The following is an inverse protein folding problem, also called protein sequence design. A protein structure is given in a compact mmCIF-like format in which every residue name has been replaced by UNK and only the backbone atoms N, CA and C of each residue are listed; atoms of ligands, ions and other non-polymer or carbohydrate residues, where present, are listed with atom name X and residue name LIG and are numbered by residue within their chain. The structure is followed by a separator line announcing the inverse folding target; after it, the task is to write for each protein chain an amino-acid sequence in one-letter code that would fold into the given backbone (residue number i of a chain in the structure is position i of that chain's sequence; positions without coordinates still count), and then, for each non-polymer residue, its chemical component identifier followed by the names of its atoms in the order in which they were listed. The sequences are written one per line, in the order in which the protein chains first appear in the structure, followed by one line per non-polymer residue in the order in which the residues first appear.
data_IF_638396781694
#
_entry.id   IF_638396781694
#
_cell.length_a   1.000
_cell.length_b   1.000
_cell.length_c   1.000
_cell.angle_alpha   90.00
_cell.angle_beta   90.00
_cell.angle_gamma   90.00
#
_symmetry.space_group_name_H-M   'P 1'
#
loop_
_entity.id
_entity.type
_entity.pdbx_description
1 polymer ?
#
# COMPACT_ATOMS: atom_id res chain seq x y z
N UNK A 1 -36.47 17.20 -25.58
CA UNK A 1 -35.81 15.83 -24.92
C UNK A 1 -33.98 16.16 -24.78
N UNK A 2 -33.68 15.66 -23.85
CA UNK A 2 -32.11 15.37 -23.37
C UNK A 2 -32.22 13.91 -23.00
N UNK A 3 -31.19 13.29 -24.06
CA UNK A 3 -30.56 11.78 -24.12
C UNK A 3 -28.93 12.04 -23.76
N UNK A 4 -28.92 10.52 -22.80
CA UNK A 4 -27.25 10.67 -22.89
C UNK A 4 -26.92 9.28 -23.12
N UNK A 5 -25.74 9.16 -23.70
CA UNK A 5 -25.03 7.99 -24.11
C UNK A 5 -23.32 7.61 -23.22
N UNK A 6 -22.82 6.41 -22.67
CA UNK A 6 -21.62 6.78 -22.31
C UNK A 6 -21.10 5.39 -23.19
N UNK A 7 -19.67 6.03 -23.81
CA UNK A 7 -19.06 5.31 -24.35
C UNK A 7 -17.45 5.12 -23.76
N UNK A 8 -17.19 3.75 -23.68
CA UNK A 8 -15.96 3.28 -23.06
C UNK A 8 -14.59 3.02 -23.93
N UNK A 9 -13.88 4.21 -23.80
CA UNK A 9 -12.62 4.42 -25.26
C UNK A 9 -11.61 3.48 -24.17
N UNK A 10 -10.38 3.36 -25.14
CA UNK A 10 -9.33 2.44 -24.64
C UNK A 10 -9.12 3.11 -23.46
N UNK A 11 -8.77 4.50 -23.35
CA UNK A 11 -7.39 5.02 -22.17
C UNK A 11 -8.63 5.94 -21.45
N UNK A 12 -10.34 6.26 -21.72
CA UNK A 12 -11.08 7.71 -21.50
C UNK A 12 -12.50 6.77 -21.43
N UNK A 13 -13.27 6.90 -20.39
CA UNK A 13 -15.03 6.92 -20.44
C UNK A 13 -15.31 8.21 -21.16
N UNK A 14 -16.27 8.10 -22.13
CA UNK A 14 -17.12 9.45 -22.67
C UNK A 14 -18.77 9.65 -22.31
N UNK A 15 -18.80 10.91 -22.09
CA UNK A 15 -20.85 10.83 -21.21
C UNK A 15 -20.65 11.94 -22.46
N UNK A 16 -21.87 11.30 -23.45
CA UNK A 16 -22.67 12.16 -24.97
C UNK A 16 -24.04 12.43 -24.37
N UNK A 17 -23.83 14.04 -24.25
CA UNK A 17 -24.97 14.33 -23.89
C UNK A 17 -26.08 14.90 -24.79
N UNK A 18 -26.93 14.44 -25.91
CA UNK A 18 -27.44 14.80 -26.81
C UNK A 18 -28.62 15.71 -26.57
N UNK A 19 -28.69 17.35 -26.61
CA UNK A 19 -30.19 17.39 -26.60
C UNK A 19 -30.53 18.41 -27.68
N UNK A 20 -31.91 18.39 -27.81
CA UNK A 20 -32.48 18.92 -29.02
C UNK A 20 -33.46 20.21 -28.37
N UNK A 21 -32.60 21.48 -28.83
CA UNK A 21 -33.05 22.82 -28.34
C UNK A 21 -33.34 23.80 -29.43
N UNK A 22 -34.74 24.56 -28.82
CA UNK A 22 -35.02 25.66 -29.56
C UNK A 22 -34.95 27.11 -29.21
N UNK A 23 -33.58 26.91 -28.30
CA UNK A 23 -33.62 28.06 -27.90
C UNK A 23 -32.04 27.89 -27.03
N UNK A 24 -30.68 29.11 -26.82
CA UNK A 24 -30.07 28.76 -25.99
C UNK A 24 -30.13 28.18 -24.84
N UNK A 25 -29.61 26.64 -24.18
CA UNK A 25 -29.40 26.35 -23.17
C UNK A 25 -28.33 25.84 -22.43
N UNK A 26 -27.91 26.08 -21.07
CA UNK A 26 -26.46 26.03 -19.99
C UNK A 26 -26.97 24.22 -19.84
N UNK A 27 -26.03 23.56 -19.86
CA UNK A 27 -25.72 22.35 -19.50
C UNK A 27 -25.15 22.17 -18.62
N UNK A 28 -25.00 21.73 -17.05
CA UNK A 28 -24.17 21.55 -16.06
C UNK A 28 -23.99 19.88 -15.97
N UNK A 29 -22.47 19.55 -16.04
CA UNK A 29 -22.51 18.14 -15.64
C UNK A 29 -21.25 18.18 -14.12
N UNK A 30 -22.03 17.27 -13.35
CA UNK A 30 -20.95 17.15 -12.38
C UNK A 30 -20.75 15.81 -12.39
N UNK A 31 -19.41 15.86 -12.13
CA UNK A 31 -18.28 14.57 -11.97
C UNK A 31 -17.54 14.82 -10.99
N UNK A 32 -16.94 13.35 -10.03
CA UNK A 32 -16.60 12.80 -9.12
C UNK A 32 -15.64 12.16 -10.18
N UNK A 33 -14.08 12.19 -9.76
CA UNK A 33 -13.12 11.28 -9.55
C UNK A 33 -12.87 10.69 -8.33
N UNK A 34 -12.60 9.00 -8.70
CA UNK A 34 -12.33 8.07 -7.27
C UNK A 34 -11.08 9.09 -6.93
N UNK A 35 -11.21 9.89 -5.20
CA UNK A 35 -10.13 10.38 -4.86
C UNK A 35 -9.64 9.31 -4.02
N UNK A 36 -7.97 9.40 -3.75
CA UNK A 36 -7.33 8.08 -3.30
C UNK A 36 -7.45 8.66 -1.82
N UNK A 37 -8.44 8.46 -0.68
CA UNK A 37 -8.52 9.07 0.73
C UNK A 37 -7.18 8.51 1.31
N UNK A 38 -7.18 9.62 2.22
CA UNK A 38 -5.77 9.37 3.33
C UNK A 38 -6.39 8.13 4.33
N UNK A 39 -7.29 7.66 4.52
CA UNK A 39 -7.90 6.29 4.40
C UNK A 39 -7.26 4.79 3.71
N UNK A 40 -7.31 5.32 2.87
CA UNK A 40 -6.98 4.37 1.84
C UNK A 40 -5.66 4.29 1.88
N UNK A 41 -4.87 5.23 1.70
CA UNK A 41 -3.38 4.74 2.11
C UNK A 41 -2.85 4.05 3.21
N UNK A 42 -3.21 4.80 3.98
CA UNK A 42 -2.71 3.82 5.78
C UNK A 42 -3.08 2.68 5.88
N UNK A 43 -4.32 2.60 5.50
CA UNK A 43 -4.84 1.05 4.96
C UNK A 43 -4.23 0.30 4.21
N UNK A 44 -3.45 0.90 3.20
CA UNK A 44 -2.35 -0.10 2.41
C UNK A 44 -1.02 0.05 2.88
N UNK A 45 -0.45 0.92 3.14
CA UNK A 45 0.80 0.56 4.15
C UNK A 45 0.33 -0.55 5.44
N UNK A 46 -0.24 0.00 5.97
CA UNK A 46 -0.94 -1.44 6.87
C UNK A 46 -1.09 -2.56 6.45
N UNK A 47 -1.59 -3.12 5.49
CA UNK A 47 -1.72 -4.13 5.08
C UNK A 47 -0.24 -4.69 4.35
N UNK A 48 0.70 -3.88 3.40
CA UNK A 48 1.50 -3.97 3.57
C UNK A 48 3.12 -4.94 4.14
N UNK A 49 2.82 -3.93 5.50
CA UNK A 49 3.42 -3.74 6.86
C UNK A 49 3.21 -5.58 7.12
N UNK A 50 1.78 -5.66 7.29
CA UNK A 50 1.32 -6.86 7.81
C UNK A 50 1.75 -8.45 6.59
N UNK A 51 1.61 -7.99 5.16
CA UNK A 51 2.13 -9.32 4.60
C UNK A 51 3.17 -9.70 4.56
N UNK A 52 4.10 -8.41 4.51
CA UNK A 52 5.56 -8.31 4.63
C UNK A 52 6.46 -8.70 5.92
N UNK A 53 5.87 -8.82 7.11
CA UNK A 53 6.28 -9.54 8.22
C UNK A 53 5.79 -10.71 8.27
N UNK A 54 4.29 -11.59 7.90
CA UNK A 54 4.39 -12.62 7.49
C UNK A 54 5.83 -13.18 6.12
N UNK A 55 5.95 -12.46 5.03
CA UNK A 55 6.77 -13.16 4.89
C UNK A 55 8.07 -13.01 4.60
N UNK A 56 8.22 -12.31 5.78
CA UNK A 56 9.99 -12.16 6.30
C UNK A 56 9.72 -13.21 7.51
N UNK A 57 8.61 -13.11 8.14
CA UNK A 57 8.87 -14.70 9.02
C UNK A 57 9.27 -15.89 8.54
N UNK A 58 8.45 -15.91 7.06
CA UNK A 58 8.92 -17.70 6.11
C UNK A 58 10.16 -17.70 5.76
N UNK A 59 10.71 -16.52 4.70
CA UNK A 59 11.94 -15.86 4.56
C UNK A 59 12.97 -16.37 5.85
N UNK A 60 13.17 -15.88 6.58
CA UNK A 60 14.05 -16.01 7.82
C UNK A 60 13.97 -17.55 8.37
N UNK A 61 12.94 -17.92 8.43
CA UNK A 61 13.20 -19.78 8.68
C UNK A 61 13.64 -20.22 7.71
N UNK A 62 13.32 -19.69 5.94
CA UNK A 62 14.06 -20.97 5.27
C UNK A 62 15.61 -20.35 5.07
N UNK A 63 16.05 -18.93 5.54
CA UNK A 63 17.22 -18.53 5.09
C UNK A 63 18.30 -19.22 6.47
N UNK A 64 17.64 -19.35 7.45
CA UNK A 64 18.27 -20.17 8.45
C UNK A 64 18.56 -21.59 7.84
N UNK A 65 17.53 -22.22 7.39
CA UNK A 65 17.73 -23.92 7.38
C UNK A 65 18.49 -23.80 5.72
N UNK A 66 18.93 -22.77 5.20
CA UNK A 66 19.94 -22.83 4.02
C UNK A 66 21.34 -21.77 4.60
N UNK A 67 21.21 -22.10 5.71
CA UNK A 67 22.95 -21.93 6.33
C UNK A 67 23.11 -20.28 5.77
N UNK A 68 22.42 -19.58 5.11
CA UNK A 68 22.38 -17.89 5.07
C UNK A 68 23.47 -17.64 5.87
N UNK A 69 24.47 -16.57 5.62
CA UNK A 69 25.60 -16.35 6.10
C UNK A 69 24.44 -15.25 7.48
N UNK A 70 25.58 -15.56 8.70
CA UNK A 70 25.08 -14.76 9.61
C UNK A 70 24.82 -13.11 9.51
N UNK A 71 26.18 -12.52 8.84
CA UNK A 71 26.03 -10.66 8.51
C UNK A 71 24.50 -10.26 7.93
N UNK A 72 24.15 -11.23 6.70
CA UNK A 72 22.71 -11.06 5.82
C UNK A 72 21.82 -10.43 6.70
N UNK A 73 21.82 -12.26 7.60
CA UNK A 73 20.28 -12.64 8.83
C UNK A 73 20.34 -11.26 9.97
N UNK A 74 21.49 -10.89 10.15
CA UNK A 74 21.65 -9.85 10.90
C UNK A 74 21.05 -8.50 10.79
N UNK A 75 21.61 -8.20 9.51
CA UNK A 75 20.39 -6.90 8.43
C UNK A 75 19.35 -7.32 8.48
N UNK A 76 18.85 -8.49 7.96
CA UNK A 76 17.36 -8.53 7.71
C UNK A 76 16.73 -8.26 8.77
N UNK A 77 17.44 -8.84 10.06
CA UNK A 77 16.65 -8.82 11.46
C UNK A 77 16.55 -7.25 12.10
N UNK A 78 17.69 -6.69 11.69
CA UNK A 78 17.77 -5.11 12.38
C UNK A 78 16.65 -4.63 11.64
N UNK A 79 16.51 -4.78 9.89
CA UNK A 79 15.34 -3.67 9.41
C UNK A 79 14.07 -4.18 9.50
N UNK A 80 13.91 -5.49 9.86
CA UNK A 80 12.85 -5.79 10.54
C UNK A 80 12.13 -5.61 11.74
N UNK A 81 12.79 -5.36 12.86
CA UNK A 81 13.25 -4.38 14.39
C UNK A 81 12.74 -2.88 13.77
N UNK A 82 13.40 -2.13 12.89
CA UNK A 82 13.28 -0.68 12.45
C UNK A 82 12.07 -1.11 12.23
N UNK A 83 11.38 -1.67 11.36
CA UNK A 83 10.21 -1.71 10.89
C UNK A 83 8.70 -1.88 11.82
N UNK A 84 9.42 -2.78 13.21
CA UNK A 84 8.05 -2.66 14.07
C UNK A 84 8.55 -1.56 15.04
N UNK A 85 9.59 -1.19 15.01
CA UNK A 85 9.37 0.78 15.80
C UNK A 85 8.52 1.28 14.99
N UNK A 86 8.51 1.70 13.95
CA UNK A 86 7.82 2.46 12.98
C UNK A 86 6.64 1.92 13.11
N UNK A 87 6.18 0.72 13.16
CA UNK A 87 4.78 0.31 13.45
C UNK A 87 4.46 0.82 14.64
N UNK A 88 4.98 0.43 15.77
CA UNK A 88 4.59 0.35 16.97
C UNK A 88 4.42 2.13 17.21
N UNK A 89 5.13 3.26 16.76
CA UNK A 89 4.74 4.80 16.74
C UNK A 89 3.68 5.16 15.80
N UNK A 90 3.08 4.36 14.73
CA UNK A 90 1.61 4.43 14.34
C UNK A 90 0.76 3.60 15.10
N UNK A 91 0.88 3.01 15.75
CA UNK A 91 0.13 2.07 17.15
C UNK A 91 0.13 3.25 18.02
N UNK A 92 0.64 3.88 19.07
CA UNK A 92 1.02 5.06 19.32
C UNK A 92 -0.37 6.12 19.00
N UNK A 93 0.31 6.74 18.04
CA UNK A 93 -1.01 7.53 17.14
C UNK A 93 -2.65 7.17 17.31
N UNK A 94 -2.56 5.64 17.47
CA UNK A 94 -3.82 5.40 17.18
C UNK A 94 -4.46 4.79 18.60
N UNK A 95 -3.70 5.63 19.66
CA UNK A 95 -4.54 5.35 20.86
C UNK A 95 -3.85 3.61 21.37
N UNK A 96 -3.03 2.84 21.26
CA UNK A 96 -2.07 2.32 21.38
C UNK A 96 -2.93 0.56 21.01
N UNK A 97 -4.29 0.48 20.59
CA UNK A 97 -5.18 -0.73 20.86
C UNK A 97 -5.03 -1.24 19.15
N UNK A 98 -5.40 -0.30 18.20
CA UNK A 98 -5.92 -0.94 16.97
C UNK A 98 -5.76 0.34 16.10
N UNK A 99 -4.66 0.24 14.74
CA UNK A 99 -4.54 1.44 13.67
C UNK A 99 -5.92 1.48 12.83
N UNK A 100 -7.24 0.71 12.57
CA UNK A 100 -8.04 0.30 11.89
C UNK A 100 -9.21 1.54 11.85
N UNK A 101 -9.16 2.02 13.42
CA UNK A 101 -10.63 3.26 13.52
C UNK A 101 -9.75 4.01 13.63
N UNK A 102 -8.68 4.42 13.02
CA UNK A 102 -7.61 5.28 13.15
C UNK A 102 -7.35 5.62 11.60
N UNK A 103 -7.36 5.29 10.84
CA UNK A 103 -6.57 5.16 9.52
C UNK A 103 -6.89 6.48 8.55
N UNK A 104 -7.72 7.29 8.63
CA UNK A 104 -7.86 8.91 8.75
C UNK A 104 -7.04 10.12 9.41
N UNK A 105 -6.30 9.37 10.08
CA UNK A 105 -5.23 10.62 11.20
C UNK A 105 -4.23 10.47 10.09
N UNK A 106 -3.72 11.98 9.82
CA UNK A 106 -2.51 11.85 9.31
C UNK A 106 -1.32 11.56 9.80
N UNK A 107 -1.24 11.50 11.02
CA UNK A 107 -0.20 11.05 11.85
C UNK A 107 0.68 9.92 11.33
N UNK A 108 -0.58 8.88 10.95
CA UNK A 108 -0.42 7.39 10.55
C UNK A 108 0.62 7.03 9.44
N UNK A 109 0.18 8.13 8.45
CA UNK A 109 0.82 7.93 7.12
C UNK A 109 2.60 7.80 7.16
N UNK A 110 3.04 8.85 7.75
CA UNK A 110 4.74 8.81 8.13
C UNK A 110 5.27 7.54 8.85
N UNK A 111 4.53 7.49 9.69
CA UNK A 111 5.21 5.68 10.37
C UNK A 111 4.61 4.25 9.95
N UNK A 112 3.68 4.30 9.01
CA UNK A 112 2.94 2.93 8.24
C UNK A 112 3.42 2.64 7.19
N UNK A 113 4.20 4.06 6.41
CA UNK A 113 4.82 4.11 5.25
C UNK A 113 6.17 3.25 5.12
N UNK A 114 7.08 3.77 6.71
CA UNK A 114 8.39 3.31 7.00
C UNK A 114 8.31 2.11 7.06
N UNK A 115 7.68 1.34 8.18
CA UNK A 115 7.17 0.37 8.54
C UNK A 115 7.28 -0.63 7.30
N UNK A 116 6.40 -0.60 6.34
CA UNK A 116 6.33 -1.25 5.24
C UNK A 116 7.74 -0.80 4.33
N UNK A 117 8.58 -0.24 4.15
CA UNK A 117 9.63 0.87 3.12
C UNK A 117 10.83 -0.38 4.01
N UNK A 118 10.67 -0.75 5.20
CA UNK A 118 11.97 -1.07 6.44
C UNK A 118 11.09 -2.74 6.16
N UNK A 119 10.24 -3.46 6.06
CA UNK A 119 10.17 -4.67 5.71
C UNK A 119 9.99 -5.25 4.81
N UNK A 120 9.66 -4.24 3.50
CA UNK A 120 10.20 -5.08 2.14
C UNK A 120 10.75 -5.05 2.17
N UNK A 121 12.47 -3.86 2.18
CA UNK A 121 13.79 -4.27 2.50
C UNK A 121 14.57 -5.62 2.81
N UNK A 122 14.11 -5.76 4.08
CA UNK A 122 14.14 -6.99 5.02
C UNK A 122 14.00 -8.18 4.15
N UNK A 123 12.59 -8.39 3.56
CA UNK A 123 12.12 -9.38 2.57
C UNK A 123 13.10 -9.95 1.43
N UNK A 124 13.26 -8.59 0.55
CA UNK A 124 14.08 -8.46 -0.46
C UNK A 124 15.68 -8.79 -0.04
N UNK A 125 15.92 -8.48 0.92
CA UNK A 125 17.76 -8.92 1.25
C UNK A 125 17.28 -10.34 1.54
N UNK A 126 16.57 -11.14 2.22
CA UNK A 126 16.35 -12.59 2.51
C UNK A 126 16.14 -13.75 1.25
N UNK A 127 15.18 -13.05 0.50
CA UNK A 127 15.08 -13.50 -0.24
C UNK A 127 16.20 -13.26 -1.87
N UNK A 128 16.68 -12.23 -1.53
CA UNK A 128 17.86 -12.26 -2.64
C UNK A 128 19.16 -13.63 -2.18
N UNK A 129 19.16 -13.66 -0.92
CA UNK A 129 20.19 -14.19 -0.20
C UNK A 129 19.90 -15.89 -0.36
N UNK A 130 18.37 -16.02 -0.81
CA UNK A 130 18.16 -17.54 -0.59
C UNK A 130 18.09 -18.03 -2.04
N UNK A 131 17.71 -16.77 -3.34
CA UNK A 131 17.82 -17.30 -4.54
C UNK A 131 19.14 -17.63 -4.89
N UNK A 132 20.19 -16.76 -4.19
CA UNK A 132 21.09 -17.30 -4.88
C UNK A 132 22.41 -18.10 -4.53
N UNK A 133 21.52 -18.86 -3.33
CA UNK A 133 22.07 -20.23 -2.52
C UNK A 133 21.30 -21.75 -3.60
N UNK A 134 20.54 -21.12 -4.26
CA UNK A 134 19.49 -22.22 -5.05
C UNK A 134 19.94 -22.24 -5.79
N UNK A 135 20.46 -21.21 -6.46
CA UNK A 135 20.80 -20.93 -8.11
C UNK A 135 22.77 -21.74 -7.38
N UNK A 136 23.15 -22.29 -6.81
CA UNK A 136 24.25 -23.01 -6.93
C UNK A 136 24.26 -24.80 -6.95
#
# INVERSE_FOLDING_TARGET
MINYSIEKGERATYIIITVKFASPVTVIVEYALPTVSLTSISFLYYKYYENGLDEFNKLYQQALELEVNNETLEEALKLNQTAAEYYKTALEFAGGKSILPKLGDPRLLSPLRKAYLSIEEAVEILRTAIEALEAS
#
